data_IF_129153875651
#
_entry.id   IF_129153875651
#
_cell.length_a   1.000
_cell.length_b   1.000
_cell.length_c   1.000
_cell.angle_alpha   90.00
_cell.angle_beta   90.00
_cell.angle_gamma   90.00
#
_symmetry.space_group_name_H-M   'P 1'
#
loop_
_entity.id
_entity.type
_entity.pdbx_description
1 polymer ?
2 polymer ?
3 non-polymer ?
4 non-polymer ?
5 non-polymer ?
6 non-polymer ?
7 water ?
#
# COMPACT_ATOMS: atom_id res chain seq x y z
N UNK A 13 0.13 19.21 -4.96
CA UNK A 13 -0.57 18.37 -4.00
C UNK A 13 -1.80 17.73 -4.59
N UNK A 14 -2.83 17.57 -3.78
CA UNK A 14 -4.08 16.95 -4.25
C UNK A 14 -4.87 17.88 -5.16
N UNK A 15 -4.68 19.19 -4.98
CA UNK A 15 -5.36 20.18 -5.77
C UNK A 15 -6.67 20.59 -5.14
N UNK A 16 -7.40 21.40 -5.90
CA UNK A 16 -8.73 21.82 -5.46
C UNK A 16 -9.59 20.57 -5.28
N UNK A 17 -10.24 20.40 -4.14
CA UNK A 17 -11.17 19.26 -3.96
C UNK A 17 -12.22 19.19 -5.08
N UNK A 18 -12.56 17.96 -5.47
CA UNK A 18 -13.60 17.80 -6.48
C UNK A 18 -14.98 18.15 -5.91
N UNK A 19 -15.84 18.70 -6.76
CA UNK A 19 -17.24 18.96 -6.41
C UNK A 19 -18.09 17.74 -6.73
N UNK A 20 -18.78 17.21 -5.71
CA UNK A 20 -19.67 16.09 -5.92
C UNK A 20 -20.93 16.53 -6.70
N UNK A 21 -21.42 15.65 -7.56
CA UNK A 21 -22.55 15.94 -8.45
C UNK A 21 -23.81 16.26 -7.65
N UNK A 22 -24.76 16.88 -8.34
CA UNK A 22 -25.99 17.34 -7.65
C UNK A 22 -25.73 18.43 -6.64
N UNK A 23 -24.55 19.07 -6.69
CA UNK A 23 -24.20 20.24 -5.88
C UNK A 23 -24.10 19.89 -4.40
N UNK A 24 -23.57 18.70 -4.11
CA UNK A 24 -23.54 18.23 -2.73
C UNK A 24 -22.33 18.74 -1.97
N UNK A 25 -21.58 19.65 -2.57
CA UNK A 25 -20.53 20.33 -1.88
C UNK A 25 -19.20 19.66 -2.14
N UNK A 26 -18.16 20.23 -1.57
CA UNK A 26 -16.83 19.63 -1.74
C UNK A 26 -16.81 18.23 -1.14
N UNK A 27 -16.20 17.31 -1.87
CA UNK A 27 -15.99 15.97 -1.33
C UNK A 27 -15.20 16.00 -0.01
N UNK A 28 -14.21 16.88 0.08
CA UNK A 28 -13.40 17.00 1.30
C UNK A 28 -12.77 18.38 1.29
N UNK A 29 -12.05 18.72 2.34
CA UNK A 29 -11.34 20.00 2.36
C UNK A 29 -9.95 19.80 2.92
N UNK A 30 -9.06 20.74 2.63
CA UNK A 30 -7.64 20.57 2.94
C UNK A 30 -7.41 20.32 4.43
N UNK A 31 -8.26 20.86 5.32
CA UNK A 31 -8.09 20.60 6.75
C UNK A 31 -8.24 19.14 7.13
N UNK A 32 -8.72 18.27 6.25
CA UNK A 32 -8.77 16.85 6.57
C UNK A 32 -7.48 16.12 6.21
N UNK A 33 -6.47 16.85 5.73
CA UNK A 33 -5.19 16.28 5.35
C UNK A 33 -4.16 16.56 6.44
N UNK A 34 -3.35 15.55 6.77
CA UNK A 34 -2.26 15.75 7.71
C UNK A 34 -1.17 16.59 7.06
N UNK A 35 -0.34 17.20 7.90
CA UNK A 35 0.69 18.11 7.42
C UNK A 35 2.06 17.43 7.50
N UNK A 36 2.85 17.56 6.43
CA UNK A 36 4.13 16.86 6.29
C UNK A 36 5.22 17.84 5.82
N UNK A 37 6.48 17.42 5.87
CA UNK A 37 7.60 18.31 5.60
C UNK A 37 7.96 18.43 4.12
N UNK A 38 7.34 17.67 3.25
CA UNK A 38 7.77 17.67 1.87
C UNK A 38 6.74 18.13 0.87
N UNK A 39 7.23 18.64 -0.25
CA UNK A 39 6.37 19.08 -1.35
C UNK A 39 5.83 17.91 -2.14
N UNK A 40 4.69 18.10 -2.78
CA UNK A 40 4.10 17.07 -3.62
C UNK A 40 3.49 17.69 -4.85
N UNK A 41 3.36 16.89 -5.88
CA UNK A 41 2.72 17.29 -7.11
C UNK A 41 1.66 16.23 -7.40
N UNK A 42 0.53 16.66 -7.93
CA UNK A 42 -0.57 15.74 -8.17
C UNK A 42 -0.42 14.66 -9.23
N UNK A 43 -0.95 13.50 -8.87
CA UNK A 43 -1.12 12.36 -9.76
C UNK A 43 -2.24 12.68 -10.75
N UNK A 44 -2.05 12.41 -12.03
CA UNK A 44 -3.10 12.73 -13.00
C UNK A 44 -4.39 11.92 -12.82
N UNK A 45 -5.53 12.57 -12.98
CA UNK A 45 -6.84 11.90 -12.89
C UNK A 45 -7.33 11.89 -14.32
N UNK A 46 -7.54 10.70 -14.87
CA UNK A 46 -7.95 10.59 -16.25
C UNK A 46 -8.95 9.49 -16.52
N UNK A 47 -9.63 9.59 -17.66
CA UNK A 47 -10.50 8.52 -18.11
C UNK A 47 -9.69 7.32 -18.57
N UNK A 48 -10.24 6.13 -18.32
CA UNK A 48 -9.59 4.91 -18.77
C UNK A 48 -9.50 4.84 -20.27
N UNK A 49 -10.31 5.62 -20.97
CA UNK A 49 -10.21 5.70 -22.42
C UNK A 49 -9.21 6.75 -22.90
N UNK A 50 -8.56 7.43 -21.99
CA UNK A 50 -7.59 8.46 -22.38
C UNK A 50 -6.28 7.78 -22.75
N UNK A 51 -5.73 8.01 -23.94
CA UNK A 51 -4.45 7.37 -24.26
C UNK A 51 -3.36 7.67 -23.28
N UNK A 52 -3.38 8.86 -22.64
CA UNK A 52 -2.36 9.20 -21.67
C UNK A 52 -2.38 8.23 -20.50
N UNK A 53 -3.56 7.67 -20.19
CA UNK A 53 -3.65 6.74 -19.07
C UNK A 53 -2.96 5.43 -19.41
N UNK A 54 -3.19 4.91 -20.62
CA UNK A 54 -2.47 3.73 -21.06
C UNK A 54 -0.96 3.97 -21.02
N UNK A 55 -0.53 5.17 -21.45
CA UNK A 55 0.89 5.53 -21.52
C UNK A 55 1.52 5.56 -20.14
N UNK A 56 0.79 6.06 -19.15
CA UNK A 56 1.31 6.05 -17.79
C UNK A 56 1.44 4.64 -17.27
N UNK A 57 0.39 3.83 -17.42
CA UNK A 57 0.43 2.46 -16.92
C UNK A 57 1.54 1.70 -17.61
N UNK A 58 1.62 1.85 -18.94
CA UNK A 58 2.64 1.13 -19.69
C UNK A 58 4.03 1.47 -19.18
N UNK A 59 4.26 2.75 -18.86
CA UNK A 59 5.55 3.23 -18.34
C UNK A 59 5.67 3.07 -16.84
N UNK A 60 4.73 2.38 -16.18
CA UNK A 60 4.83 2.10 -14.76
C UNK A 60 4.95 3.39 -13.95
N UNK A 61 4.04 4.30 -14.23
CA UNK A 61 3.86 5.52 -13.46
C UNK A 61 2.42 5.59 -12.99
N UNK A 62 2.18 6.20 -11.83
CA UNK A 62 0.83 6.21 -11.26
C UNK A 62 -0.13 7.07 -12.03
N UNK A 63 -1.40 6.68 -11.94
CA UNK A 63 -2.50 7.40 -12.58
C UNK A 63 -3.75 7.02 -11.81
N UNK A 64 -4.63 7.98 -11.61
CA UNK A 64 -5.96 7.71 -11.07
C UNK A 64 -6.93 7.63 -12.24
N UNK A 65 -7.62 6.50 -12.37
CA UNK A 65 -8.66 6.33 -13.38
C UNK A 65 -10.02 6.54 -12.74
N UNK A 66 -10.84 7.35 -13.36
CA UNK A 66 -12.06 7.83 -12.73
C UNK A 66 -13.30 7.05 -13.14
N UNK A 67 -13.23 6.30 -14.23
CA UNK A 67 -14.42 5.70 -14.81
C UNK A 67 -14.19 4.24 -15.25
N UNK A 68 -13.44 3.44 -14.49
CA UNK A 68 -13.24 2.05 -14.87
C UNK A 68 -14.44 1.18 -14.58
N UNK A 69 -15.21 1.54 -13.56
CA UNK A 69 -16.29 0.68 -13.06
C UNK A 69 -15.72 -0.63 -12.55
N UNK A 70 -14.46 -0.60 -12.14
CA UNK A 70 -13.78 -1.82 -11.71
C UNK A 70 -14.54 -2.52 -10.59
N UNK A 71 -14.99 -1.77 -9.61
CA UNK A 71 -15.71 -2.34 -8.48
C UNK A 71 -17.09 -1.70 -8.30
N UNK A 72 -17.79 -1.52 -9.41
CA UNK A 72 -19.07 -0.83 -9.40
C UNK A 72 -20.10 -1.46 -8.46
N UNK A 73 -20.19 -2.79 -8.42
CA UNK A 73 -21.14 -3.48 -7.54
C UNK A 73 -20.90 -3.20 -6.06
N UNK A 74 -19.64 -3.06 -5.69
CA UNK A 74 -19.24 -2.80 -4.30
C UNK A 74 -19.50 -1.39 -3.78
N UNK A 75 -19.81 -0.44 -4.65
CA UNK A 75 -20.00 0.94 -4.20
C UNK A 75 -21.14 1.05 -3.21
N UNK A 76 -22.07 0.07 -3.19
CA UNK A 76 -23.15 0.04 -2.22
C UNK A 76 -22.72 -0.58 -0.89
N UNK A 77 -21.50 -1.06 -0.78
CA UNK A 77 -21.03 -1.71 0.43
C UNK A 77 -20.90 -0.69 1.57
N UNK A 78 -21.46 -1.05 2.71
CA UNK A 78 -21.18 -0.41 3.97
C UNK A 78 -21.14 -1.53 5.00
N UNK A 79 -20.96 -1.19 6.26
CA UNK A 79 -20.84 -2.19 7.29
C UNK A 79 -22.06 -3.09 7.44
N UNK A 80 -23.24 -2.52 7.38
CA UNK A 80 -24.44 -3.34 7.52
C UNK A 80 -24.54 -4.36 6.41
N UNK A 81 -24.30 -3.93 5.18
CA UNK A 81 -24.38 -4.84 4.05
C UNK A 81 -23.33 -5.93 4.13
N UNK A 82 -22.11 -5.56 4.52
CA UNK A 82 -21.03 -6.54 4.63
C UNK A 82 -21.27 -7.50 5.79
N UNK A 83 -21.67 -6.96 6.93
CA UNK A 83 -22.01 -7.81 8.07
C UNK A 83 -23.09 -8.81 7.68
N UNK A 84 -24.09 -8.37 6.93
CA UNK A 84 -25.18 -9.27 6.57
C UNK A 84 -24.74 -10.32 5.57
N UNK A 85 -23.75 -10.05 4.72
CA UNK A 85 -23.49 -10.89 3.57
C UNK A 85 -22.07 -11.46 3.46
N UNK A 86 -21.10 -10.97 4.23
CA UNK A 86 -19.71 -11.34 3.95
C UNK A 86 -19.33 -12.67 4.58
N UNK A 87 -20.21 -13.28 5.31
CA UNK A 87 -19.99 -14.63 5.77
C UNK A 87 -19.46 -14.70 7.19
N UNK A 88 -19.11 -15.94 7.55
CA UNK A 88 -18.72 -16.30 8.90
C UNK A 88 -17.23 -16.63 9.01
N UNK A 89 -16.44 -16.16 8.07
CA UNK A 89 -15.01 -16.37 8.14
C UNK A 89 -14.32 -15.44 9.12
N UNK A 90 -13.06 -15.74 9.39
CA UNK A 90 -12.21 -14.94 10.26
C UNK A 90 -11.61 -13.77 9.50
N UNK A 91 -11.59 -12.60 10.11
CA UNK A 91 -11.01 -11.42 9.49
C UNK A 91 -9.85 -10.89 10.32
N UNK A 92 -8.70 -10.64 9.70
CA UNK A 92 -7.58 -10.11 10.45
C UNK A 92 -7.85 -8.64 10.75
N UNK A 93 -7.74 -8.26 12.01
CA UNK A 93 -7.97 -6.89 12.40
C UNK A 93 -6.81 -6.36 13.23
N UNK A 94 -6.27 -5.22 12.84
CA UNK A 94 -5.15 -4.60 13.52
C UNK A 94 -5.63 -3.54 14.49
N UNK A 95 -4.97 -3.47 15.63
CA UNK A 95 -5.37 -2.56 16.69
C UNK A 95 -4.17 -1.75 17.12
N UNK A 96 -4.34 -0.44 17.22
CA UNK A 96 -3.23 0.45 17.60
C UNK A 96 -3.72 1.58 18.49
N UNK A 97 -2.79 2.17 19.21
CA UNK A 97 -3.08 3.36 20.00
C UNK A 97 -2.74 4.66 19.28
N UNK A 98 -1.98 4.59 18.19
CA UNK A 98 -1.61 5.73 17.36
C UNK A 98 -2.34 5.63 16.03
N UNK A 99 -2.30 6.73 15.27
CA UNK A 99 -2.88 6.68 13.94
C UNK A 99 -2.03 5.86 12.96
N UNK A 100 -0.77 5.58 13.26
CA UNK A 100 0.12 4.90 12.32
C UNK A 100 -0.01 3.38 12.49
N UNK A 101 -0.39 2.70 11.42
CA UNK A 101 -0.47 1.23 11.41
C UNK A 101 0.71 0.69 10.58
N UNK A 102 1.88 0.71 11.18
CA UNK A 102 3.07 0.18 10.50
C UNK A 102 2.95 -1.34 10.34
N UNK A 103 3.07 -1.82 9.10
CA UNK A 103 3.00 -3.26 8.85
C UNK A 103 4.27 -3.97 9.37
N UNK A 104 4.09 -5.18 9.91
CA UNK A 104 5.21 -6.00 10.36
C UNK A 104 5.00 -7.45 9.94
N UNK A 105 6.07 -8.10 9.53
CA UNK A 105 6.01 -9.48 9.09
C UNK A 105 6.29 -10.37 10.28
N UNK A 106 5.29 -11.15 10.65
CA UNK A 106 5.36 -12.03 11.81
C UNK A 106 6.42 -13.10 11.72
N UNK A 107 6.65 -13.65 10.54
CA UNK A 107 7.65 -14.69 10.37
C UNK A 107 9.06 -14.21 10.73
N UNK A 108 9.38 -12.97 10.40
CA UNK A 108 10.68 -12.40 10.70
C UNK A 108 10.90 -11.94 12.13
N UNK A 109 9.86 -11.92 12.97
CA UNK A 109 10.06 -11.40 14.33
C UNK A 109 11.07 -12.20 15.13
N UNK A 110 11.29 -13.46 14.78
CA UNK A 110 12.31 -14.25 15.47
C UNK A 110 13.72 -13.67 15.24
N UNK A 111 13.98 -13.12 14.04
CA UNK A 111 15.29 -12.56 13.71
C UNK A 111 15.64 -11.39 14.62
N UNK A 112 14.66 -10.56 14.95
CA UNK A 112 14.88 -9.38 15.79
C UNK A 112 13.99 -9.50 17.02
N UNK A 113 14.55 -9.95 18.14
CA UNK A 113 13.75 -10.09 19.35
C UNK A 113 13.41 -8.72 19.95
N UNK A 114 14.29 -7.71 19.78
CA UNK A 114 14.09 -6.35 20.28
C UNK A 114 13.02 -5.56 19.52
N UNK A 115 12.23 -6.14 18.63
CA UNK A 115 11.15 -5.46 17.95
C UNK A 115 9.83 -5.81 18.61
N UNK A 116 9.16 -4.81 19.18
CA UNK A 116 7.85 -5.01 19.74
C UNK A 116 6.92 -4.10 18.95
N UNK A 117 5.92 -4.62 18.26
CA UNK A 117 5.09 -3.76 17.41
C UNK A 117 4.16 -2.86 18.23
N UNK A 118 3.76 -1.76 17.58
CA UNK A 118 2.80 -0.81 18.14
C UNK A 118 1.37 -1.07 17.70
N UNK A 119 1.15 -2.08 16.85
CA UNK A 119 -0.19 -2.56 16.52
C UNK A 119 -0.21 -4.09 16.70
N UNK A 120 -1.36 -4.62 17.11
CA UNK A 120 -1.53 -6.04 17.36
C UNK A 120 -2.60 -6.59 16.43
N UNK A 121 -2.36 -7.79 15.93
CA UNK A 121 -3.30 -8.46 15.07
C UNK A 121 -4.24 -9.34 15.90
N UNK A 122 -5.52 -9.37 15.50
CA UNK A 122 -6.52 -10.22 16.13
C UNK A 122 -7.49 -10.74 15.08
N UNK A 123 -7.78 -12.04 15.14
CA UNK A 123 -8.74 -12.65 14.23
C UNK A 123 -10.13 -12.58 14.83
N UNK A 124 -11.12 -12.20 14.02
CA UNK A 124 -12.47 -12.12 14.54
C UNK A 124 -13.47 -12.20 13.39
N UNK A 125 -14.72 -12.49 13.76
CA UNK A 125 -15.81 -12.46 12.80
C UNK A 125 -16.16 -11.03 12.45
N UNK A 126 -16.80 -10.84 11.30
CA UNK A 126 -17.06 -9.49 10.84
C UNK A 126 -17.91 -8.73 11.84
N UNK A 127 -18.96 -9.38 12.38
CA UNK A 127 -19.84 -8.70 13.35
C UNK A 127 -19.07 -8.30 14.61
N UNK A 128 -18.07 -9.09 15.01
CA UNK A 128 -17.22 -8.67 16.13
C UNK A 128 -16.47 -7.38 15.80
N UNK A 129 -15.94 -7.28 14.59
CA UNK A 129 -15.26 -6.05 14.18
C UNK A 129 -16.20 -4.86 14.25
N UNK A 130 -17.39 -5.01 13.67
CA UNK A 130 -18.38 -3.95 13.71
C UNK A 130 -18.73 -3.59 15.14
N UNK A 131 -18.75 -4.58 16.01
CA UNK A 131 -19.08 -4.36 17.41
C UNK A 131 -17.99 -3.56 18.11
N UNK A 132 -16.74 -3.95 17.94
CA UNK A 132 -15.65 -3.24 18.59
C UNK A 132 -15.64 -1.82 18.09
N UNK A 133 -15.83 -1.66 16.79
CA UNK A 133 -15.84 -0.35 16.20
C UNK A 133 -16.99 0.47 16.78
N UNK A 134 -18.15 -0.14 16.90
CA UNK A 134 -19.30 0.53 17.46
C UNK A 134 -19.03 0.90 18.91
N UNK A 135 -18.42 -0.02 19.66
CA UNK A 135 -18.12 0.20 21.06
C UNK A 135 -17.17 1.37 21.31
N UNK A 136 -16.13 1.46 20.48
CA UNK A 136 -15.17 2.53 20.65
C UNK A 136 -15.80 3.89 20.45
N UNK A 137 -16.64 3.99 19.44
CA UNK A 137 -17.30 5.25 19.14
C UNK A 137 -18.20 5.70 20.27
N UNK A 138 -18.90 4.76 20.88
CA UNK A 138 -19.84 5.07 21.94
C UNK A 138 -19.15 5.71 23.13
N UNK A 139 -17.98 5.20 23.50
CA UNK A 139 -17.27 5.77 24.64
C UNK A 139 -16.08 6.61 24.21
N UNK A 140 -16.02 7.00 22.94
CA UNK A 140 -14.96 7.90 22.50
C UNK A 140 -13.56 7.49 22.91
N UNK A 141 -13.28 6.19 22.93
CA UNK A 141 -11.93 5.76 23.18
C UNK A 141 -10.98 6.17 22.07
N UNK A 142 -9.68 6.14 22.36
CA UNK A 142 -8.66 6.47 21.37
C UNK A 142 -8.16 5.27 20.59
N UNK A 143 -8.58 4.05 20.90
CA UNK A 143 -8.11 2.90 20.17
C UNK A 143 -8.52 3.01 18.70
N UNK A 144 -7.66 2.50 17.82
CA UNK A 144 -7.91 2.51 16.39
C UNK A 144 -7.85 1.10 15.82
N UNK A 145 -8.73 0.82 14.85
CA UNK A 145 -8.78 -0.49 14.24
C UNK A 145 -8.61 -0.33 12.74
N UNK A 146 -8.04 -1.38 12.13
CA UNK A 146 -7.88 -1.43 10.68
C UNK A 146 -8.06 -2.89 10.26
N UNK A 147 -9.16 -3.18 9.58
CA UNK A 147 -9.37 -4.52 9.06
C UNK A 147 -8.67 -4.64 7.73
N UNK A 148 -7.85 -5.67 7.60
CA UNK A 148 -7.19 -5.94 6.35
C UNK A 148 -7.29 -7.44 6.16
N UNK A 149 -8.10 -7.87 5.21
CA UNK A 149 -8.29 -9.28 4.95
C UNK A 149 -8.42 -9.60 3.48
N UNK A 150 -7.73 -10.63 3.02
CA UNK A 150 -7.85 -11.02 1.63
C UNK A 150 -9.18 -11.73 1.41
N UNK A 151 -9.89 -11.36 0.35
CA UNK A 151 -11.15 -11.98 0.03
C UNK A 151 -10.91 -13.43 -0.32
N UNK A 152 -11.77 -14.30 0.21
CA UNK A 152 -11.64 -15.73 0.02
C UNK A 152 -13.00 -16.36 -0.26
N UNK A 153 -12.98 -17.65 -0.54
CA UNK A 153 -14.19 -18.38 -0.89
C UNK A 153 -15.23 -18.47 0.21
N UNK A 154 -14.88 -18.08 1.43
CA UNK A 154 -15.90 -18.19 2.48
C UNK A 154 -16.93 -17.08 2.43
N UNK A 155 -16.79 -16.08 1.56
CA UNK A 155 -17.76 -14.99 1.55
C UNK A 155 -19.09 -15.51 1.08
N UNK A 156 -20.14 -14.77 1.43
CA UNK A 156 -21.51 -15.20 1.17
C UNK A 156 -21.94 -14.91 -0.25
N UNK A 157 -23.16 -15.32 -0.55
CA UNK A 157 -23.59 -15.39 -1.94
C UNK A 157 -23.64 -14.01 -2.58
N UNK A 158 -24.12 -13.00 -1.83
CA UNK A 158 -24.27 -11.69 -2.44
C UNK A 158 -22.91 -11.04 -2.66
N UNK A 159 -21.90 -11.39 -1.85
CA UNK A 159 -20.58 -10.83 -2.08
C UNK A 159 -19.94 -11.50 -3.28
N UNK A 160 -20.12 -12.82 -3.40
CA UNK A 160 -19.73 -13.51 -4.62
C UNK A 160 -20.32 -12.81 -5.84
N UNK A 161 -21.63 -12.56 -5.82
CA UNK A 161 -22.29 -11.88 -6.93
C UNK A 161 -21.64 -10.53 -7.20
N UNK A 162 -21.44 -9.72 -6.16
CA UNK A 162 -20.77 -8.44 -6.36
C UNK A 162 -19.39 -8.62 -6.97
N UNK A 163 -18.64 -9.60 -6.47
CA UNK A 163 -17.29 -9.85 -6.95
C UNK A 163 -17.29 -10.23 -8.41
N UNK A 164 -18.22 -11.07 -8.81
CA UNK A 164 -18.38 -11.49 -10.20
C UNK A 164 -18.70 -10.30 -11.10
N UNK A 165 -19.43 -9.32 -10.58
CA UNK A 165 -19.72 -8.11 -11.32
C UNK A 165 -18.60 -7.09 -11.42
N UNK A 166 -17.42 -7.34 -10.86
CA UNK A 166 -16.32 -6.40 -11.08
C UNK A 166 -16.03 -6.37 -12.58
N UNK A 167 -15.29 -5.33 -13.02
CA UNK A 167 -15.00 -5.15 -14.45
C UNK A 167 -13.74 -5.94 -14.80
N UNK A 168 -13.92 -7.25 -14.87
CA UNK A 168 -12.86 -8.17 -15.24
C UNK A 168 -12.41 -7.97 -16.68
N UNK A 169 -13.36 -7.70 -17.58
CA UNK A 169 -12.99 -7.40 -18.96
C UNK A 169 -11.90 -6.36 -19.01
N UNK A 170 -12.07 -5.26 -18.27
CA UNK A 170 -11.10 -4.16 -18.34
C UNK A 170 -9.79 -4.56 -17.70
N UNK A 171 -9.86 -5.17 -16.51
CA UNK A 171 -8.62 -5.41 -15.80
C UNK A 171 -7.88 -6.60 -16.42
N UNK A 172 -8.59 -7.58 -16.92
CA UNK A 172 -7.93 -8.70 -17.59
C UNK A 172 -7.16 -8.21 -18.82
N UNK A 173 -7.71 -7.23 -19.52
CA UNK A 173 -7.05 -6.67 -20.66
C UNK A 173 -5.76 -5.99 -20.21
N UNK A 174 -5.82 -5.31 -19.09
CA UNK A 174 -4.64 -4.64 -18.55
C UNK A 174 -3.57 -5.65 -18.18
N UNK A 175 -3.99 -6.75 -17.56
CA UNK A 175 -3.07 -7.78 -17.15
C UNK A 175 -2.39 -8.36 -18.37
N UNK A 176 -3.15 -8.58 -19.42
CA UNK A 176 -2.60 -9.09 -20.66
C UNK A 176 -1.72 -8.11 -21.40
N UNK A 177 -2.15 -6.86 -21.47
CA UNK A 177 -1.39 -5.86 -22.21
C UNK A 177 -0.03 -5.60 -21.57
N UNK A 178 0.05 -5.62 -20.26
CA UNK A 178 1.28 -5.39 -19.54
C UNK A 178 2.12 -6.63 -19.32
N UNK A 179 1.65 -7.81 -19.74
CA UNK A 179 2.42 -9.01 -19.50
C UNK A 179 2.55 -9.40 -18.06
N UNK A 180 1.67 -8.91 -17.20
CA UNK A 180 1.77 -9.22 -15.79
C UNK A 180 1.50 -10.70 -15.53
N UNK A 181 1.93 -11.15 -14.35
CA UNK A 181 1.60 -12.49 -13.91
C UNK A 181 0.19 -12.56 -13.41
N UNK A 182 -0.09 -13.56 -12.58
CA UNK A 182 -1.44 -13.79 -12.13
C UNK A 182 -1.87 -12.81 -11.03
N UNK A 183 -3.18 -12.60 -10.96
CA UNK A 183 -3.77 -11.98 -9.79
C UNK A 183 -3.46 -12.83 -8.57
N UNK A 184 -2.75 -12.29 -7.60
CA UNK A 184 -2.46 -13.09 -6.41
C UNK A 184 -3.49 -12.91 -5.32
N UNK A 185 -4.08 -11.74 -5.17
CA UNK A 185 -5.09 -11.61 -4.13
C UNK A 185 -5.84 -10.30 -4.27
N UNK A 186 -6.98 -10.22 -3.60
CA UNK A 186 -7.72 -8.99 -3.39
C UNK A 186 -7.78 -8.71 -1.89
N UNK A 187 -7.21 -7.61 -1.47
CA UNK A 187 -7.20 -7.23 -0.06
C UNK A 187 -8.36 -6.28 0.18
N UNK A 188 -9.25 -6.66 1.09
CA UNK A 188 -10.27 -5.76 1.59
C UNK A 188 -9.69 -4.96 2.75
N UNK A 189 -9.81 -3.63 2.68
CA UNK A 189 -9.29 -2.75 3.71
C UNK A 189 -10.42 -1.89 4.21
N UNK A 190 -10.69 -1.94 5.51
CA UNK A 190 -11.68 -1.08 6.15
C UNK A 190 -11.02 -0.38 7.33
N UNK A 191 -11.01 0.95 7.30
CA UNK A 191 -10.28 1.73 8.28
C UNK A 191 -11.13 2.80 8.92
N UNK A 192 -10.65 3.27 10.06
CA UNK A 192 -11.25 4.40 10.73
C UNK A 192 -10.65 5.68 10.17
N UNK A 193 -11.47 6.74 10.21
CA UNK A 193 -10.99 8.07 9.85
C UNK A 193 -9.70 8.38 10.59
N UNK A 194 -8.74 8.96 9.87
CA UNK A 194 -7.46 9.29 10.47
C UNK A 194 -6.41 8.20 10.40
N UNK A 195 -6.80 6.95 10.14
CA UNK A 195 -5.82 5.86 10.04
C UNK A 195 -4.79 6.16 8.96
N UNK A 196 -3.52 5.82 9.25
CA UNK A 196 -2.41 5.96 8.32
C UNK A 196 -1.72 4.62 8.15
N UNK A 197 -1.44 4.25 6.89
CA UNK A 197 -0.49 3.19 6.60
C UNK A 197 0.82 3.82 6.21
N UNK A 198 1.87 3.73 7.01
CA UNK A 198 3.09 4.47 6.71
C UNK A 198 3.71 4.01 5.40
N UNK A 199 4.58 4.88 4.89
CA UNK A 199 5.24 4.69 3.60
C UNK A 199 5.93 3.34 3.49
N UNK A 200 5.66 2.65 2.37
CA UNK A 200 6.29 1.38 2.07
C UNK A 200 6.15 1.11 0.58
N UNK A 201 6.84 0.09 0.08
CA UNK A 201 6.64 -0.34 -1.29
C UNK A 201 6.25 -1.80 -1.28
N UNK A 202 5.48 -2.21 -2.29
CA UNK A 202 5.09 -3.60 -2.44
C UNK A 202 5.77 -4.14 -3.68
N UNK A 203 6.02 -5.45 -3.72
CA UNK A 203 6.65 -6.09 -4.87
C UNK A 203 5.65 -6.61 -5.90
N UNK A 204 4.41 -6.18 -5.85
CA UNK A 204 3.45 -6.53 -6.87
C UNK A 204 2.86 -5.25 -7.49
N UNK A 205 2.32 -5.46 -8.69
CA UNK A 205 1.59 -4.41 -9.42
C UNK A 205 0.22 -4.34 -8.67
N UNK A 206 -0.29 -3.13 -8.32
CA UNK A 206 -1.53 -2.89 -7.53
C UNK A 206 -2.54 -1.89 -8.23
N UNK A 207 -3.81 -2.27 -8.38
CA UNK A 207 -4.87 -1.37 -8.85
C UNK A 207 -5.64 -1.19 -7.54
N UNK A 208 -5.64 0.01 -7.01
CA UNK A 208 -6.25 0.31 -5.72
C UNK A 208 -7.65 0.84 -6.00
N UNK A 209 -8.69 0.10 -5.61
CA UNK A 209 -10.06 0.50 -5.94
C UNK A 209 -10.77 1.03 -4.71
N UNK A 210 -11.02 2.33 -4.71
CA UNK A 210 -11.69 2.97 -3.60
C UNK A 210 -13.20 2.79 -3.69
N UNK A 211 -13.84 2.57 -2.53
CA UNK A 211 -15.24 2.14 -2.46
C UNK A 211 -16.04 3.07 -1.57
N UNK A 212 -15.50 3.36 -0.39
CA UNK A 212 -16.25 4.19 0.57
C UNK A 212 -15.30 5.14 1.23
N UNK A 213 -15.71 6.41 1.31
CA UNK A 213 -14.87 7.41 1.93
C UNK A 213 -13.67 7.78 1.03
N UNK A 214 -12.77 8.53 1.63
CA UNK A 214 -11.66 9.19 0.92
C UNK A 214 -10.34 8.86 1.57
N UNK A 215 -9.33 8.58 0.72
CA UNK A 215 -7.97 8.30 1.13
C UNK A 215 -7.00 9.17 0.36
N UNK A 216 -6.08 9.78 1.09
CA UNK A 216 -5.00 10.53 0.49
C UNK A 216 -3.83 9.58 0.30
N UNK A 217 -3.39 9.47 -0.92
CA UNK A 217 -2.31 8.56 -1.29
C UNK A 217 -1.11 9.42 -1.70
N UNK A 218 0.03 9.22 -1.06
CA UNK A 218 1.25 9.95 -1.41
C UNK A 218 2.25 8.93 -1.92
N UNK A 219 2.64 9.06 -3.18
CA UNK A 219 3.55 8.13 -3.79
C UNK A 219 4.93 8.71 -4.09
N UNK A 220 5.94 7.86 -3.97
CA UNK A 220 7.31 8.23 -4.26
C UNK A 220 7.88 7.19 -5.21
N UNK A 221 8.58 7.64 -6.24
CA UNK A 221 9.18 6.74 -7.22
C UNK A 221 10.33 5.93 -6.63
N UNK A 222 10.61 4.78 -7.24
CA UNK A 222 11.64 3.87 -6.76
C UNK A 222 13.00 4.56 -6.63
N UNK A 223 13.32 5.48 -7.52
CA UNK A 223 14.57 6.23 -7.46
C UNK A 223 14.79 7.08 -6.18
N UNK A 224 13.77 7.21 -5.34
CA UNK A 224 13.87 7.89 -4.07
C UNK A 224 14.27 6.92 -2.93
N UNK A 225 14.61 5.67 -3.27
CA UNK A 225 15.10 4.75 -2.26
C UNK A 225 16.04 5.43 -1.24
N UNK A 226 16.96 6.23 -1.74
CA UNK A 226 18.01 6.83 -0.90
C UNK A 226 17.44 7.82 0.08
N UNK A 227 16.22 8.34 -0.18
CA UNK A 227 15.56 9.31 0.68
C UNK A 227 14.63 8.70 1.72
N UNK A 228 14.34 7.41 1.62
CA UNK A 228 13.26 6.81 2.38
C UNK A 228 13.69 5.72 3.34
N UNK A 229 14.92 5.26 3.23
CA UNK A 229 15.56 4.48 4.29
C UNK A 229 14.71 3.29 4.73
N UNK A 230 14.47 2.32 3.86
CA UNK A 230 13.76 1.10 4.30
C UNK A 230 14.56 0.36 5.36
N UNK A 231 13.84 -0.33 6.23
CA UNK A 231 14.41 -1.26 7.17
C UNK A 231 15.25 -2.31 6.44
N UNK A 232 16.21 -2.94 7.12
CA UNK A 232 16.86 -4.13 6.58
C UNK A 232 15.85 -5.19 6.11
N UNK A 233 16.23 -5.93 5.08
CA UNK A 233 15.34 -6.92 4.50
C UNK A 233 14.90 -7.97 5.51
N UNK A 234 15.80 -8.39 6.38
CA UNK A 234 15.48 -9.39 7.40
C UNK A 234 14.60 -8.88 8.55
N UNK A 235 14.50 -7.58 8.71
CA UNK A 235 13.69 -6.98 9.74
C UNK A 235 12.20 -7.17 9.46
N UNK A 236 11.38 -7.30 10.49
CA UNK A 236 9.92 -7.47 10.27
C UNK A 236 9.26 -6.36 9.46
N UNK A 237 9.80 -5.14 9.50
CA UNK A 237 9.28 -4.03 8.73
C UNK A 237 10.00 -3.86 7.41
N UNK A 238 10.62 -4.93 6.89
CA UNK A 238 11.06 -4.97 5.50
C UNK A 238 10.06 -4.28 4.57
N UNK A 239 10.56 -3.40 3.71
CA UNK A 239 9.86 -2.65 2.67
C UNK A 239 9.19 -1.39 3.21
N UNK A 240 9.15 -1.20 4.52
CA UNK A 240 8.61 0.02 5.09
C UNK A 240 9.76 1.03 5.33
N UNK A 241 9.43 2.31 5.21
CA UNK A 241 10.36 3.37 5.53
C UNK A 241 10.58 3.47 7.04
N UNK A 242 11.84 3.67 7.45
CA UNK A 242 12.17 3.96 8.83
C UNK A 242 11.83 5.39 9.25
N UNK A 243 11.60 6.28 8.31
CA UNK A 243 11.34 7.66 8.64
C UNK A 243 9.96 7.88 9.24
N UNK A 244 9.90 8.63 10.32
CA UNK A 244 8.62 8.93 10.92
C UNK A 244 8.20 10.19 10.21
N UNK A 245 7.14 10.14 9.43
CA UNK A 245 6.70 11.30 8.67
C UNK A 245 6.30 12.47 9.57
N UNK A 246 5.68 12.17 10.70
CA UNK A 246 5.29 13.20 11.65
C UNK A 246 6.49 13.95 12.28
N UNK A 247 7.56 13.24 12.61
CA UNK A 247 8.78 13.83 13.20
C UNK A 247 10.03 13.25 12.55
N UNK A 248 10.44 13.76 11.39
CA UNK A 248 11.56 13.13 10.66
C UNK A 248 12.89 13.42 11.33
N UNK A 249 13.69 12.38 11.52
CA UNK A 249 14.98 12.53 12.15
C UNK A 249 16.01 12.77 11.06
N UNK A 250 16.24 14.05 10.76
CA UNK A 250 17.13 14.39 9.67
C UNK A 250 18.57 14.05 9.97
N UNK A 251 18.91 13.84 11.24
CA UNK A 251 20.27 13.45 11.55
C UNK A 251 20.53 12.03 11.08
N UNK A 252 19.56 11.13 11.27
CA UNK A 252 19.77 9.77 10.78
C UNK A 252 19.38 9.60 9.33
N UNK A 253 18.46 10.45 8.84
CA UNK A 253 17.88 10.32 7.50
C UNK A 253 17.99 11.63 6.72
N UNK A 254 19.22 12.10 6.50
CA UNK A 254 19.37 13.45 5.93
C UNK A 254 18.70 13.61 4.58
N UNK A 255 18.66 12.56 3.78
CA UNK A 255 18.12 12.76 2.44
C UNK A 255 16.62 12.72 2.43
N UNK A 256 15.99 12.52 3.56
CA UNK A 256 14.54 12.74 3.57
C UNK A 256 14.22 14.21 3.30
N UNK A 257 15.22 15.11 3.45
CA UNK A 257 14.97 16.50 3.12
C UNK A 257 14.88 16.76 1.62
N UNK A 258 15.16 15.74 0.80
CA UNK A 258 15.08 15.88 -0.65
C UNK A 258 13.89 15.15 -1.25
N UNK A 259 13.09 14.50 -0.43
CA UNK A 259 11.99 13.69 -0.97
C UNK A 259 10.91 14.58 -1.55
N UNK A 260 10.37 14.15 -2.68
CA UNK A 260 9.28 14.82 -3.36
C UNK A 260 8.23 13.76 -3.71
N UNK A 261 6.98 14.01 -3.36
CA UNK A 261 5.96 13.02 -3.63
C UNK A 261 4.89 13.36 -4.64
N UNK A 262 4.25 12.33 -5.17
CA UNK A 262 3.14 12.47 -6.08
C UNK A 262 1.98 12.10 -5.19
N UNK A 263 1.04 13.01 -5.05
CA UNK A 263 -0.09 12.78 -4.11
C UNK A 263 -1.52 12.94 -4.78
N UNK A 264 -2.55 12.22 -4.29
CA UNK A 264 -3.95 12.39 -4.75
C UNK A 264 -4.97 11.95 -3.69
N UNK A 265 -6.18 12.41 -3.79
CA UNK A 265 -7.22 11.87 -2.91
C UNK A 265 -8.18 11.05 -3.75
N UNK A 266 -8.32 9.78 -3.42
CA UNK A 266 -9.25 8.92 -4.16
C UNK A 266 -10.53 8.81 -3.35
N UNK A 267 -11.66 8.79 -4.06
CA UNK A 267 -12.94 8.53 -3.47
C UNK A 267 -13.69 7.42 -4.19
N UNK A 268 -14.95 7.24 -3.79
CA UNK A 268 -15.72 6.11 -4.34
C UNK A 268 -15.68 6.12 -5.86
N UNK A 269 -15.29 4.99 -6.42
CA UNK A 269 -15.30 4.83 -7.87
C UNK A 269 -13.95 5.06 -8.52
N UNK A 270 -13.00 5.64 -7.80
CA UNK A 270 -11.69 5.87 -8.35
C UNK A 270 -10.83 4.62 -8.20
N UNK A 271 -9.93 4.45 -9.17
CA UNK A 271 -8.98 3.37 -9.15
C UNK A 271 -7.60 3.97 -9.31
N UNK A 272 -6.70 3.66 -8.41
CA UNK A 272 -5.35 4.18 -8.49
C UNK A 272 -4.35 3.11 -8.82
N UNK A 273 -3.60 3.32 -9.89
CA UNK A 273 -2.54 2.40 -10.23
C UNK A 273 -1.30 2.76 -9.41
N UNK A 274 -0.94 1.86 -8.51
CA UNK A 274 0.29 1.95 -7.75
C UNK A 274 1.31 1.00 -8.36
N UNK A 275 2.25 1.46 -9.19
CA UNK A 275 3.16 0.52 -9.82
C UNK A 275 4.05 -0.13 -8.80
N UNK A 276 4.44 -1.36 -9.14
CA UNK A 276 5.36 -2.15 -8.35
C UNK A 276 6.61 -1.35 -8.00
N UNK A 277 7.07 -1.49 -6.75
CA UNK A 277 8.21 -0.80 -6.15
C UNK A 277 7.98 0.69 -5.85
N UNK A 278 6.85 1.27 -6.27
CA UNK A 278 6.57 2.65 -5.87
C UNK A 278 6.20 2.70 -4.42
N UNK A 279 6.85 3.59 -3.70
CA UNK A 279 6.51 3.85 -2.31
C UNK A 279 5.13 4.48 -2.26
N UNK A 280 4.36 4.15 -1.22
CA UNK A 280 3.08 4.81 -1.02
C UNK A 280 2.79 4.89 0.47
N UNK A 281 2.24 6.04 0.84
CA UNK A 281 1.77 6.40 2.16
C UNK A 281 0.28 6.64 1.95
N UNK A 282 -0.57 6.05 2.79
CA UNK A 282 -2.02 6.09 2.54
C UNK A 282 -2.72 6.48 3.82
N UNK A 283 -3.53 7.54 3.78
CA UNK A 283 -4.21 7.98 4.99
C UNK A 283 -5.71 8.20 4.74
N UNK A 284 -6.52 7.69 5.66
CA UNK A 284 -7.96 7.96 5.61
C UNK A 284 -8.23 9.34 6.17
N UNK A 285 -8.97 10.13 5.43
CA UNK A 285 -9.07 11.55 5.77
C UNK A 285 -9.60 11.73 7.17
N UNK A 286 -9.03 12.70 7.87
CA UNK A 286 -9.50 13.06 9.18
C UNK A 286 -10.98 13.46 9.11
N UNK A 287 -11.75 13.02 10.10
CA UNK A 287 -13.18 13.33 10.20
C UNK A 287 -13.96 12.93 8.95
N UNK A 288 -13.48 11.94 8.20
CA UNK A 288 -14.15 11.50 6.99
C UNK A 288 -14.95 10.23 7.09
N UNK A 289 -15.11 9.66 8.29
CA UNK A 289 -15.83 8.40 8.45
C UNK A 289 -14.94 7.24 8.05
N UNK A 290 -15.54 6.05 7.99
CA UNK A 290 -14.77 4.85 7.66
C UNK A 290 -14.46 4.83 6.18
N UNK A 291 -13.39 4.15 5.82
CA UNK A 291 -12.99 4.00 4.44
C UNK A 291 -13.01 2.53 4.07
N UNK A 292 -13.37 2.25 2.83
CA UNK A 292 -13.36 0.90 2.32
C UNK A 292 -12.63 0.87 1.00
N UNK A 293 -11.69 -0.05 0.87
CA UNK A 293 -10.92 -0.17 -0.35
C UNK A 293 -10.69 -1.64 -0.67
N UNK A 294 -10.66 -1.98 -1.94
CA UNK A 294 -10.31 -3.32 -2.34
C UNK A 294 -9.16 -3.19 -3.32
N UNK A 295 -8.07 -3.89 -3.06
CA UNK A 295 -6.93 -3.84 -3.96
C UNK A 295 -6.89 -5.04 -4.89
N UNK A 296 -6.06 -4.98 -5.91
CA UNK A 296 -5.95 -6.01 -6.92
C UNK A 296 -4.44 -6.14 -7.15
N UNK A 297 -3.83 -7.18 -6.57
CA UNK A 297 -2.37 -7.37 -6.63
C UNK A 297 -2.00 -8.41 -7.68
N UNK A 298 -1.12 -8.02 -8.60
CA UNK A 298 -0.65 -8.88 -9.67
C UNK A 298 0.86 -9.07 -9.60
N UNK A 299 1.30 -10.27 -9.90
CA UNK A 299 2.73 -10.51 -10.02
C UNK A 299 3.25 -9.72 -11.21
N UNK A 300 4.44 -9.15 -11.07
CA UNK A 300 4.97 -8.33 -12.14
C UNK A 300 5.33 -9.15 -13.36
N UNK A 301 5.51 -8.49 -14.49
CA UNK A 301 5.95 -9.21 -15.68
C UNK A 301 7.34 -9.85 -15.47
N UNK A 302 7.59 -10.98 -16.12
CA UNK A 302 8.93 -11.61 -16.03
C UNK A 302 10.05 -10.66 -16.42
N UNK A 303 11.23 -10.89 -15.84
CA UNK A 303 12.41 -10.13 -16.26
C UNK A 303 12.69 -10.39 -17.73
N UNK A 304 12.97 -9.34 -18.49
CA UNK A 304 13.21 -9.47 -19.93
C UNK A 304 14.48 -10.24 -20.25
N UNK A 305 14.47 -10.90 -21.40
CA UNK A 305 15.61 -11.69 -21.85
C UNK A 305 16.82 -10.81 -22.06
N UNK A 306 16.61 -9.64 -22.63
CA UNK A 306 17.70 -8.71 -22.88
C UNK A 306 17.59 -7.56 -21.89
N UNK A 307 18.68 -7.29 -21.21
CA UNK A 307 18.73 -6.24 -20.20
C UNK A 307 19.34 -4.99 -20.78
N UNK A 308 18.71 -3.86 -20.54
CA UNK A 308 19.20 -2.60 -21.07
C UNK A 308 19.93 -1.83 -19.99
N UNK A 309 21.14 -1.41 -20.31
CA UNK A 309 21.96 -0.69 -19.36
C UNK A 309 22.01 0.80 -19.67
N UNK A 310 21.99 1.67 -18.65
CA UNK A 310 21.88 1.31 -17.23
C UNK A 310 20.49 0.90 -16.78
N UNK A 311 20.46 0.11 -15.72
CA UNK A 311 19.25 -0.45 -15.18
C UNK A 311 18.32 0.58 -14.58
N UNK A 312 17.03 0.24 -14.58
CA UNK A 312 16.06 1.11 -13.95
C UNK A 312 16.21 1.07 -12.43
N UNK A 313 15.66 2.08 -11.75
CA UNK A 313 15.83 2.14 -10.31
C UNK A 313 15.25 0.90 -9.66
N UNK A 314 14.10 0.42 -10.14
CA UNK A 314 13.50 -0.69 -9.43
C UNK A 314 14.31 -1.97 -9.63
N UNK A 315 15.09 -2.05 -10.70
CA UNK A 315 15.98 -3.18 -10.87
C UNK A 315 17.12 -3.13 -9.85
N UNK A 316 17.63 -1.94 -9.55
CA UNK A 316 18.66 -1.80 -8.54
C UNK A 316 18.11 -2.10 -7.18
N UNK A 317 16.84 -1.77 -6.93
CA UNK A 317 16.23 -2.11 -5.64
C UNK A 317 16.18 -3.63 -5.49
N UNK A 318 15.78 -4.31 -6.56
CA UNK A 318 15.78 -5.77 -6.59
C UNK A 318 17.16 -6.35 -6.36
N UNK A 319 18.20 -5.76 -6.95
CA UNK A 319 19.56 -6.24 -6.70
C UNK A 319 19.92 -6.09 -5.23
N UNK A 320 19.61 -4.93 -4.65
CA UNK A 320 19.99 -4.73 -3.25
C UNK A 320 19.25 -5.69 -2.34
N UNK A 321 17.95 -5.90 -2.57
CA UNK A 321 17.26 -6.89 -1.77
C UNK A 321 17.96 -8.24 -1.89
N UNK A 322 18.34 -8.65 -3.10
CA UNK A 322 18.92 -9.99 -3.22
C UNK A 322 20.29 -10.08 -2.57
N UNK A 323 21.07 -9.01 -2.60
CA UNK A 323 22.37 -9.04 -1.90
C UNK A 323 22.13 -9.25 -0.41
N UNK A 324 21.16 -8.53 0.16
CA UNK A 324 20.89 -8.63 1.58
C UNK A 324 20.45 -10.03 1.95
N UNK A 325 19.52 -10.61 1.17
CA UNK A 325 19.09 -12.00 1.39
C UNK A 325 20.25 -12.98 1.29
N UNK A 326 21.02 -12.91 0.19
CA UNK A 326 22.14 -13.85 0.02
C UNK A 326 23.10 -13.75 1.19
N UNK A 327 23.39 -12.55 1.64
CA UNK A 327 24.37 -12.45 2.71
C UNK A 327 23.81 -13.02 3.99
N UNK A 328 22.52 -12.82 4.25
CA UNK A 328 21.94 -13.39 5.44
C UNK A 328 22.10 -14.89 5.47
N UNK A 329 21.84 -15.54 4.34
CA UNK A 329 21.92 -16.98 4.34
C UNK A 329 23.36 -17.44 4.31
N UNK A 330 24.27 -16.69 3.70
CA UNK A 330 25.65 -17.14 3.65
C UNK A 330 26.32 -17.00 5.00
N UNK A 331 26.03 -15.92 5.71
CA UNK A 331 26.69 -15.73 7.00
C UNK A 331 26.07 -16.58 8.10
N UNK A 332 24.91 -17.20 7.82
CA UNK A 332 24.22 -18.02 8.79
C UNK A 332 23.42 -17.24 9.80
N UNK A 333 23.30 -15.94 9.65
CA UNK A 333 22.69 -15.13 10.68
C UNK A 333 22.46 -13.72 10.15
N UNK A 334 21.22 -13.25 10.09
CA UNK A 334 20.98 -11.95 9.43
C UNK A 334 21.56 -10.78 10.19
N UNK A 335 21.80 -10.89 11.50
CA UNK A 335 22.34 -9.76 12.24
C UNK A 335 23.79 -9.48 11.88
N UNK A 336 24.47 -10.40 11.18
CA UNK A 336 25.83 -10.17 10.69
C UNK A 336 25.86 -9.45 9.35
N UNK A 337 24.71 -9.22 8.71
CA UNK A 337 24.71 -8.58 7.40
C UNK A 337 25.30 -7.17 7.50
N UNK A 338 24.83 -6.39 8.47
CA UNK A 338 25.28 -5.05 8.65
C UNK A 338 26.79 -4.91 8.83
N UNK A 339 27.35 -5.62 9.82
CA UNK A 339 28.80 -5.50 10.04
C UNK A 339 29.62 -5.87 8.81
N UNK A 340 29.22 -6.88 8.07
CA UNK A 340 29.96 -7.23 6.87
C UNK A 340 29.87 -6.14 5.82
N UNK A 341 28.68 -5.57 5.63
CA UNK A 341 28.53 -4.53 4.61
C UNK A 341 29.35 -3.31 4.99
N UNK A 342 29.33 -2.91 6.25
CA UNK A 342 30.16 -1.78 6.69
C UNK A 342 31.65 -2.07 6.46
N UNK A 343 32.07 -3.23 6.94
CA UNK A 343 33.47 -3.62 6.76
C UNK A 343 33.79 -3.60 5.22
N UNK A 344 32.83 -4.01 4.41
CA UNK A 344 33.05 -3.98 2.98
C UNK A 344 33.25 -2.57 2.43
N UNK A 345 32.49 -1.60 2.92
CA UNK A 345 32.61 -0.24 2.39
C UNK A 345 33.46 0.81 3.08
N UNK A 346 33.63 0.73 4.40
CA UNK A 346 34.37 1.80 5.06
C UNK A 346 35.79 1.90 4.59
N UNK A 347 36.16 3.09 4.14
CA UNK A 347 37.49 3.37 3.66
C UNK A 347 37.82 2.82 2.28
N UNK A 348 36.82 2.17 1.69
CA UNK A 348 36.91 1.58 0.34
C UNK A 348 36.04 2.14 -0.91
N UNK A 349 34.77 2.28 -0.57
CA UNK A 349 33.75 2.82 -1.43
C UNK A 349 33.08 4.10 -0.91
N UNK A 350 33.48 4.58 0.25
CA UNK A 350 32.86 5.78 0.79
C UNK A 350 33.82 6.91 1.10
N UNK B 7 20.81 -11.26 -13.93
CA UNK B 7 20.63 -12.70 -13.88
C UNK B 7 19.85 -13.07 -12.62
N UNK B 8 20.52 -13.78 -11.71
CA UNK B 8 19.92 -14.17 -10.44
C UNK B 8 19.60 -12.94 -9.59
N UNK B 9 20.48 -11.96 -9.64
CA UNK B 9 20.36 -10.73 -8.86
C UNK B 9 19.11 -9.92 -9.18
N UNK B 10 18.71 -9.90 -10.44
CA UNK B 10 17.53 -9.16 -10.87
C UNK B 10 16.19 -9.77 -10.46
N UNK B 11 16.20 -11.04 -10.08
CA UNK B 11 14.97 -11.72 -9.73
C UNK B 11 14.24 -11.03 -8.57
N UNK B 12 12.92 -10.98 -8.65
CA UNK B 12 12.10 -10.36 -7.64
C UNK B 12 11.08 -11.32 -7.04
N UNK B 13 10.59 -10.98 -5.86
CA UNK B 13 9.59 -11.76 -5.17
C UNK B 13 8.18 -11.24 -5.36
N UNK B 14 7.30 -11.58 -4.43
CA UNK B 14 5.91 -11.12 -4.46
C UNK B 14 5.45 -10.60 -3.09
N UNK B 15 6.36 -10.12 -2.25
CA UNK B 15 6.00 -9.70 -0.91
C UNK B 15 5.20 -8.40 -0.91
N UNK B 16 4.09 -8.40 -0.17
CA UNK B 16 3.22 -7.23 0.00
C UNK B 16 2.87 -7.13 1.49
N UNK B 17 2.22 -6.01 1.86
CA UNK B 17 1.72 -5.79 3.23
C UNK B 17 0.45 -6.62 3.52
N UNK B 18 0.60 -7.94 3.40
CA UNK B 18 -0.42 -8.91 3.81
C UNK B 18 0.25 -10.28 4.00
N UNK B 19 -0.43 -11.16 4.74
CA UNK B 19 0.13 -12.48 4.99
C UNK B 19 -0.03 -13.37 3.76
N UNK B 20 1.07 -14.02 3.36
CA UNK B 20 1.04 -14.99 2.25
C UNK B 20 -0.06 -16.02 2.46
X LIG C 1 -3.63 11.83 15.60
X LIG C 1 -4.78 12.23 14.89
X LIG C 1 -4.10 11.02 16.80
X LIG C 1 -5.37 10.53 16.46
X LIG C 1 -3.21 9.81 17.14
X LIG C 1 -4.04 8.72 17.47
X LIG D 1 8.33 3.97 10.81
X LIG D 1 9.33 3.05 11.07
X LIG D 1 8.00 4.62 12.13
X LIG D 1 9.20 5.01 12.76
X LIG D 1 7.18 5.83 11.78
X LIG D 1 6.12 5.43 10.96
X LIG E 1 -7.31 -15.95 4.36
X LIG E 1 -7.39 -15.87 2.94
X LIG E 1 -5.90 -15.61 4.81
X LIG E 1 -4.96 -16.35 4.03
X LIG E 1 -5.71 -15.97 6.28
X LIG E 1 -6.09 -14.85 7.07
X LIG F 1 -12.43 -16.04 -5.73
X LIG F 1 -12.79 -15.86 -7.10
X LIG F 1 -12.76 -14.81 -4.91
X LIG F 1 -14.04 -14.97 -4.28
X LIG F 1 -11.71 -14.65 -3.85
X LIG F 1 -11.45 -15.91 -3.21
X LIG G 1 13.72 4.82 -13.43
X LIG G 1 12.77 3.91 -12.75
X LIG G 1 14.93 4.09 -13.85
X LIG G 1 13.04 5.39 -14.62
X LIG G 1 14.15 5.92 -12.56
X LIG H 1 -9.55 11.73 13.42
X LIG H 1 -10.20 11.08 14.56
X LIG H 1 -8.21 11.19 13.29
X LIG H 1 -10.29 11.48 12.19
X LIG H 1 -9.47 13.17 13.63
X LIG I 1 -3.03 -16.71 15.02
X LIG I 1 -1.59 -16.80 14.72
X LIG I 1 -3.45 -17.92 15.74
X LIG I 1 -3.79 -16.63 13.75
X LIG I 1 -3.32 -15.52 15.84
X LIG J 1 -9.46 3.52 24.81
X LIG J 1 -10.45 4.00 25.75
X LIG J 1 -8.83 2.28 25.26
X LIG J 1 -8.47 4.60 24.66
X LIG J 1 -10.14 3.23 23.56
X LIG K 1 0.97 -1.14 -0.11
X LIG L 1 -1.60 -1.40 -0.71
X LIG L 1 -1.51 -0.73 0.59
X LIG L 1 -2.62 0.36 2.53
X LIG L 1 -3.86 1.15 2.93
X LIG L 1 -0.59 -1.80 -1.33
X LIG L 1 -2.73 -1.54 -1.18
X LIG L 1 -0.39 -0.57 1.05
X LIG L 1 -4.78 1.25 2.10
X LIG L 1 -2.65 -0.32 1.23
X LIG L 1 -3.95 1.68 4.05
#
# INVERSE_FOLDING_TARGET
>A
SMAATAAEAVASGSGEPREEAGALGPAWDESQLRSYSFPTRPIPRLSQSDPRAEELIENEEPVVLTDTNLVYPALKWDLEYLQENIGNGDFSVYSASTHKFLYYDEKKMANFQNFKPRSNREEMKFHEFVEKLQDIQQRGGEERLYLQQTLNDTVGRKIVMDFLGFNWNWINKQQGKRGWGQLTSNLLLIGMEGNVTPAHYDEQQNFFAQIKGYKRCILFPPDQFECLYPYPVHHPCDRQSQVDFDNPDYERFPNFQNVVGYETVVGPGDVLYIPMYWWHHIESLLNGGITITVNFWYKGAPTPKRIEYPLKAHQKVAIMRNIEKMLGEALGNPQEVGPLLNTMIKGRYN
>B
GHHHIVKFLLDFGVNVNAADSDG
>C hetero
1 GOL C1 O1 C2 O2 C3 O3
>D hetero
1 GOL C1 O1 C2 O2 C3 O3
>E hetero
1 GOL C1 O1 C2 O2 C3 O3
>F hetero
1 GOL C1 O1 C2 O2 C3 O3
>G hetero
1 SO4 S O1 O2 O3 O4
>H hetero
1 SO4 S O1 O2 O3 O4
>I hetero
1 SO4 S O1 O2 O3 O4
>J hetero
1 SO4 S O1 O2 O3 O4
>K hetero
1 ZN ZN
>L hetero
1 OGA C1 C2 C4 C5 O1 O2 O2' O3 N1 O4
#
